data_IF_669483409524
#
_entry.id   IF_669483409524
#
_cell.length_a   1.000
_cell.length_b   1.000
_cell.length_c   1.000
_cell.angle_alpha   90.00
_cell.angle_beta   90.00
_cell.angle_gamma   90.00
#
_symmetry.space_group_name_H-M   'P 1'
#
loop_
_entity.id
_entity.type
_entity.pdbx_description
1 polymer ?
#
# COMPACT_ATOMS: atom_id res chain seq x y z
N UNK A 1 12.12 3.54 -34.89
CA UNK A 1 10.90 3.13 -34.18
C UNK A 1 11.12 2.32 -33.04
N UNK A 2 10.64 2.74 -32.15
CA UNK A 2 10.82 2.07 -30.89
C UNK A 2 9.70 0.52 -31.31
N UNK A 3 10.14 -0.83 -31.10
CA UNK A 3 9.46 -1.50 -30.81
C UNK A 3 8.70 -1.69 -30.12
N UNK A 4 7.30 -2.51 -30.73
CA UNK A 4 6.18 -2.53 -29.53
C UNK A 4 6.55 -3.44 -28.78
N UNK A 5 6.17 -3.50 -27.39
CA UNK A 5 6.97 -4.26 -26.74
C UNK A 5 5.21 -5.27 -26.14
N UNK A 6 5.19 -6.51 -26.33
CA UNK A 6 4.20 -7.28 -26.35
C UNK A 6 4.04 -8.32 -25.27
N UNK A 7 5.48 -8.08 -24.23
CA UNK A 7 5.31 -9.16 -22.89
C UNK A 7 4.38 -8.08 -22.04
N UNK A 8 3.39 -8.14 -21.44
CA UNK A 8 2.35 -7.22 -20.29
C UNK A 8 3.52 -7.01 -19.18
N UNK A 9 3.95 -8.21 -18.65
CA UNK A 9 5.01 -7.53 -17.53
C UNK A 9 6.43 -6.79 -18.03
N UNK A 10 6.78 -6.88 -19.21
CA UNK A 10 8.03 -5.88 -19.46
C UNK A 10 7.22 -4.91 -19.66
N UNK A 11 6.17 -4.57 -19.88
CA UNK A 11 5.17 -2.99 -20.75
C UNK A 11 5.35 -2.74 -19.04
N UNK A 12 4.72 -3.35 -18.04
CA UNK A 12 4.31 -2.86 -16.72
C UNK A 12 5.52 -2.20 -15.97
N UNK A 13 6.86 -3.02 -16.15
CA UNK A 13 7.81 -2.28 -15.92
C UNK A 13 8.57 -1.57 -15.98
N UNK A 14 8.47 -1.30 -17.30
CA UNK A 14 9.47 -0.43 -18.26
C UNK A 14 8.67 1.10 -17.63
N UNK A 15 7.17 0.85 -18.27
CA UNK A 15 6.10 1.44 -17.40
C UNK A 15 6.28 2.75 -16.46
N UNK A 16 6.16 1.63 -15.13
CA UNK A 16 6.57 2.15 -14.20
C UNK A 16 7.77 2.79 -13.48
N UNK A 17 9.13 1.87 -13.78
CA UNK A 17 10.19 2.68 -13.99
C UNK A 17 10.17 4.16 -14.46
N UNK A 18 9.42 4.29 -15.58
CA UNK A 18 9.74 5.60 -16.56
C UNK A 18 8.92 6.74 -15.61
N UNK A 19 7.94 6.22 -14.81
CA UNK A 19 7.37 6.77 -14.21
C UNK A 19 7.45 7.31 -12.81
N UNK A 20 8.58 6.56 -12.42
CA UNK A 20 9.55 6.74 -11.06
C UNK A 20 10.73 7.65 -11.96
N UNK A 21 11.51 7.54 -13.00
CA UNK A 21 12.60 8.45 -13.01
C UNK A 21 11.82 9.75 -13.12
N UNK A 22 10.54 10.01 -13.73
CA UNK A 22 9.96 11.20 -14.11
C UNK A 22 9.30 12.27 -13.19
N UNK A 23 8.37 11.58 -11.99
CA UNK A 23 8.01 12.05 -11.05
C UNK A 23 8.08 11.56 -9.67
N UNK A 24 9.29 10.67 -9.47
CA UNK A 24 9.26 10.05 -8.30
C UNK A 24 8.44 9.11 -7.90
N UNK A 25 8.85 8.09 -7.08
CA UNK A 25 7.89 6.63 -6.50
C UNK A 25 7.08 7.36 -5.48
N UNK A 26 6.88 8.38 -5.03
CA UNK A 26 5.21 9.14 -4.54
C UNK A 26 4.32 9.45 -5.38
N UNK A 27 4.66 10.35 -6.57
CA UNK A 27 3.62 10.54 -7.73
C UNK A 27 3.92 9.62 -8.66
N UNK A 28 4.61 8.57 -8.78
CA UNK A 28 4.31 7.40 -9.55
C UNK A 28 3.16 6.83 -9.31
N UNK A 29 3.26 5.93 -8.16
CA UNK A 29 2.05 5.67 -7.71
C UNK A 29 0.75 6.20 -7.50
N UNK A 30 0.58 7.36 -6.88
CA UNK A 30 -0.60 8.56 -6.97
C UNK A 30 -1.17 8.51 -8.19
N UNK A 31 -0.33 8.92 -9.35
CA UNK A 31 -0.88 8.75 -10.64
C UNK A 31 -1.11 7.62 -11.12
N UNK A 32 -0.49 6.45 -10.92
CA UNK A 32 -1.24 4.82 -11.22
C UNK A 32 -2.68 4.80 -10.68
N UNK A 33 -2.97 5.13 -9.57
CA UNK A 33 -3.75 5.38 -8.33
C UNK A 33 -5.33 6.03 -8.96
N UNK A 34 -4.94 6.80 -10.07
CA UNK A 34 -5.73 8.12 -10.87
C UNK A 34 -6.90 7.28 -11.99
N UNK A 35 -6.27 6.39 -12.18
CA UNK A 35 -6.60 5.26 -13.27
C UNK A 35 -7.00 3.61 -12.85
N UNK A 36 -6.33 3.36 -11.75
CA UNK A 36 -7.10 2.15 -11.12
C UNK A 36 -8.24 2.51 -10.80
N UNK A 37 -9.57 1.97 -10.66
CA UNK A 37 -10.24 1.68 -10.14
C UNK A 37 -10.15 0.89 -8.83
N UNK A 38 -9.75 1.46 -7.70
CA UNK A 38 -9.59 0.52 -6.17
C UNK A 38 -10.56 -0.49 -6.46
N UNK A 39 -10.76 -1.66 -6.25
CA UNK A 39 -11.58 -2.93 -5.71
C UNK A 39 -11.80 -3.04 -4.51
N UNK A 40 -12.81 -3.04 -3.62
CA UNK A 40 -13.03 -4.01 -2.56
C UNK A 40 -13.83 -2.69 -1.86
N UNK A 41 -14.72 -3.19 -0.46
CA UNK A 41 -14.96 -2.33 0.23
C UNK A 41 -14.26 -2.81 1.75
N UNK A 42 -13.12 -1.49 1.67
CA UNK A 42 -12.52 -1.67 2.63
C UNK A 42 -13.50 -1.72 4.08
N UNK A 43 -14.57 -0.93 3.95
CA UNK A 43 -15.43 -0.78 5.27
C UNK A 43 -16.19 -2.06 5.80
N UNK A 44 -16.34 -3.10 4.66
CA UNK A 44 -17.02 -4.25 4.79
C UNK A 44 -15.84 -5.26 5.54
N UNK A 45 -14.85 -5.14 5.03
CA UNK A 45 -13.25 -5.94 4.95
C UNK A 45 -12.88 -5.43 6.36
N UNK A 46 -12.76 -4.10 6.79
CA UNK A 46 -12.53 -4.08 8.35
C UNK A 46 -12.94 -4.47 9.14
N UNK A 47 -14.24 -4.72 9.42
CA UNK A 47 -14.91 -5.47 10.46
C UNK A 47 -14.95 -7.46 10.28
N UNK A 48 -14.45 -7.58 9.32
CA UNK A 48 -13.28 -9.06 9.58
C UNK A 48 -12.30 -9.08 10.03
N UNK A 49 -11.12 -7.71 9.80
CA UNK A 49 -10.11 -7.92 10.35
C UNK A 49 -9.67 -7.53 11.60
N UNK A 50 -10.19 -6.12 12.00
CA UNK A 50 -10.03 -5.32 13.30
C UNK A 50 -11.15 -6.17 14.15
N UNK A 51 -10.56 -6.25 15.11
CA UNK A 51 -11.29 -6.45 16.54
C UNK A 51 -12.21 -5.25 16.85
N UNK A 52 -12.92 -5.67 17.59
CA UNK A 52 -14.25 -4.35 17.92
C UNK A 52 -13.66 -4.01 19.47
N UNK A 53 -12.32 -3.08 19.12
CA UNK A 53 -12.05 -2.72 20.63
C UNK A 53 -12.28 -1.29 20.64
N UNK A 54 -12.42 -1.03 22.20
CA UNK A 54 -12.90 0.39 22.58
C UNK A 54 -11.36 1.04 23.15
N UNK A 55 -11.74 2.38 22.97
CA UNK A 55 -10.48 3.21 22.67
C UNK A 55 -9.15 3.10 24.05
N UNK A 56 -10.20 2.81 24.87
CA UNK A 56 -9.11 2.34 26.14
C UNK A 56 -8.64 1.15 25.95
N UNK A 57 -9.37 -0.10 25.53
CA UNK A 57 -8.47 -0.95 24.89
C UNK A 57 -7.26 -1.29 23.75
N UNK A 58 -7.61 0.10 22.50
CA UNK A 58 -6.88 0.19 21.79
C UNK A 58 -5.40 1.00 22.16
N UNK A 59 -5.54 1.85 23.34
CA UNK A 59 -4.27 2.33 23.67
C UNK A 59 -3.42 1.71 24.35
N UNK A 60 -4.24 0.81 25.29
CA UNK A 60 -3.67 -0.25 26.34
C UNK A 60 -2.71 -1.13 25.56
N UNK A 61 -3.11 -1.82 24.16
CA UNK A 61 -2.70 -2.87 23.46
C UNK A 61 -1.63 -1.96 22.37
N UNK A 62 -1.43 -0.95 22.49
CA UNK A 62 -0.68 -0.23 21.33
C UNK A 62 0.76 0.25 22.53
N UNK A 63 0.40 -0.15 23.79
CA UNK A 63 1.13 0.61 24.70
C UNK A 63 1.99 -0.92 25.09
N UNK A 64 1.68 -1.97 24.96
CA UNK A 64 1.94 -3.49 25.49
C UNK A 64 2.90 -3.64 24.02
N UNK A 65 2.24 -3.54 22.77
CA UNK A 65 3.75 -3.87 21.99
C UNK A 65 4.67 -2.81 21.64
N UNK A 66 4.04 -1.44 22.19
CA UNK A 66 5.29 -1.02 22.01
C UNK A 66 6.60 -1.30 23.23
N UNK A 67 6.21 -1.69 24.58
CA UNK A 67 7.11 -2.05 25.25
C UNK A 67 7.84 -3.69 25.20
N UNK A 68 7.22 -4.56 24.16
CA UNK A 68 7.51 -5.78 23.52
C UNK A 68 8.79 -5.32 23.23
N UNK A 69 8.77 -4.50 22.31
CA UNK A 69 9.27 -4.11 21.31
C UNK A 69 10.84 -3.78 22.06
N UNK A 70 11.19 -2.82 23.00
CA UNK A 70 12.02 -2.69 23.78
C UNK A 70 12.73 -3.93 24.41
N UNK A 71 12.59 -5.22 24.98
CA UNK A 71 12.68 -6.22 25.67
C UNK A 71 13.46 -7.04 24.46
N UNK A 72 13.49 -7.00 23.05
CA UNK A 72 14.30 -7.50 21.77
C UNK A 72 15.59 -6.98 21.73
N UNK A 73 15.95 -5.70 22.23
CA UNK A 73 17.15 -5.17 21.99
C UNK A 73 17.91 -4.90 23.43
#
# INVERSE_FOLDING_TARGET
>A
MNPTITDPVELRRRGFETLVASLGWVNAVRFIQQYESGQGDYSAEREKILPDWDVATLVRKSQERAASHQQLD
#
